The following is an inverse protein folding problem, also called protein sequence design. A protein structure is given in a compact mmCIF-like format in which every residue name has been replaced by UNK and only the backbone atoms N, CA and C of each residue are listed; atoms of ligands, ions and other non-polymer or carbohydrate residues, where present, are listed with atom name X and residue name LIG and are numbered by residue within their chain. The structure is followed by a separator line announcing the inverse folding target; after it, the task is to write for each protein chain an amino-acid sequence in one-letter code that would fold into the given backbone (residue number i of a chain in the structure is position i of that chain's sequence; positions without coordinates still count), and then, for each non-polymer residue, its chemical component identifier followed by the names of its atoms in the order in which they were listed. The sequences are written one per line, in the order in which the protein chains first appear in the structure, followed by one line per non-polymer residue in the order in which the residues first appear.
data_IF_716040936715
#
_entry.id   IF_716040936715
#
_cell.length_a   1.000
_cell.length_b   1.000
_cell.length_c   1.000
_cell.angle_alpha   90.00
_cell.angle_beta   90.00
_cell.angle_gamma   90.00
#
_symmetry.space_group_name_H-M   'P 1'
#
loop_
_entity.id
_entity.type
_entity.pdbx_description
1 polymer ?
#
# COMPACT_ATOMS: atom_id res chain seq x y z
N UNK A 1 -41.90 -11.75 -42.40
CA UNK A 1 -42.94 -11.65 -43.33
C UNK A 1 -44.37 -10.38 -42.85
N UNK A 2 -44.57 -9.57 -43.95
CA UNK A 2 -44.46 -8.21 -43.25
C UNK A 2 -45.26 -7.50 -42.93
N UNK A 3 -45.20 -6.17 -42.59
CA UNK A 3 -44.86 -5.27 -42.92
C UNK A 3 -44.94 -3.96 -41.25
N UNK A 4 -44.49 -3.10 -41.08
CA UNK A 4 -44.69 -1.88 -42.23
C UNK A 4 -43.72 -0.54 -41.18
N UNK A 5 -43.43 0.03 -42.48
CA UNK A 5 -43.00 1.64 -43.24
C UNK A 5 -43.98 2.35 -42.88
N UNK A 6 -43.95 3.78 -42.38
CA UNK A 6 -42.51 4.73 -42.30
C UNK A 6 -43.20 6.12 -41.96
N UNK A 7 -42.63 7.20 -41.73
CA UNK A 7 -42.56 8.41 -41.91
C UNK A 7 -43.90 9.47 -41.08
N UNK A 8 -43.78 10.11 -40.04
CA UNK A 8 -43.24 11.43 -40.20
C UNK A 8 -44.28 12.57 -40.47
N UNK A 9 -44.20 13.94 -39.93
CA UNK A 9 -44.56 15.17 -40.01
C UNK A 9 -45.69 15.01 -38.95
N UNK A 10 -46.26 16.51 -38.72
CA UNK A 10 -45.87 17.86 -38.24
C UNK A 10 -46.82 18.39 -37.82
N UNK A 11 -46.09 19.60 -36.83
CA UNK A 11 -47.18 20.69 -36.58
C UNK A 11 -48.58 20.98 -36.75
N UNK A 12 -49.28 21.65 -35.58
CA UNK A 12 -50.30 22.77 -35.91
C UNK A 12 -50.45 23.43 -34.46
N UNK A 13 -50.00 24.74 -34.60
CA UNK A 13 -50.37 25.87 -33.36
C UNK A 13 -51.41 26.60 -33.25
N UNK A 14 -51.53 26.89 -32.09
CA UNK A 14 -52.67 28.24 -32.09
C UNK A 14 -52.72 29.01 -31.07
N UNK A 15 -51.86 30.02 -30.63
CA UNK A 15 -51.93 31.51 -30.64
C UNK A 15 -52.64 31.61 -29.17
N UNK A 16 -52.68 33.36 -28.16
CA UNK A 16 -51.98 34.27 -28.59
C UNK A 16 -51.97 35.14 -27.35
N UNK A 17 -51.26 35.69 -27.00
CA UNK A 17 -51.49 37.41 -26.18
C UNK A 17 -49.85 37.75 -25.98
N UNK A 18 -49.75 38.94 -25.90
CA UNK A 18 -48.90 39.49 -26.04
C UNK A 18 -49.48 40.96 -24.69
N UNK A 19 -49.33 41.24 -23.93
CA UNK A 19 -48.48 42.35 -23.56
C UNK A 19 -47.38 42.90 -22.62
N UNK A 20 -46.57 43.99 -23.50
CA UNK A 20 -45.32 44.69 -22.66
C UNK A 20 -45.91 46.51 -21.78
N UNK A 21 -45.39 46.74 -21.24
CA UNK A 21 -43.87 46.70 -19.93
C UNK A 21 -44.40 47.49 -18.50
N UNK A 22 -43.86 47.11 -17.51
CA UNK A 22 -43.97 47.93 -16.72
C UNK A 22 -42.79 47.54 -15.43
N UNK A 23 -42.33 48.44 -14.95
CA UNK A 23 -41.07 48.77 -13.80
C UNK A 23 -42.13 48.32 -12.63
N UNK A 24 -41.48 47.65 -11.45
CA UNK A 24 -41.68 47.97 -10.43
C UNK A 24 -40.49 47.47 -9.38
N UNK A 25 -39.84 48.45 -8.53
CA UNK A 25 -38.80 48.51 -7.45
C UNK A 25 -38.94 46.71 -6.84
N UNK A 26 -37.76 46.61 -6.28
CA UNK A 26 -37.53 45.42 -5.47
C UNK A 26 -38.02 46.14 -3.75
N UNK A 27 -38.37 45.00 -3.51
CA UNK A 27 -38.32 44.87 -2.06
C UNK A 27 -37.86 44.40 -1.05
N UNK A 28 -37.00 44.73 -0.38
CA UNK A 28 -35.90 44.18 0.80
C UNK A 28 -36.69 43.60 1.76
N UNK A 29 -36.93 42.22 1.65
CA UNK A 29 -36.92 41.17 2.70
C UNK A 29 -36.05 41.12 3.91
N UNK A 30 -35.75 41.14 5.06
CA UNK A 30 -35.25 41.22 6.16
C UNK A 30 -33.92 40.09 6.39
N UNK A 31 -33.05 40.71 6.36
CA UNK A 31 -31.77 39.77 6.63
C UNK A 31 -31.69 39.24 7.74
N UNK A 32 -31.73 37.09 7.89
CA UNK A 32 -31.51 36.43 8.52
C UNK A 32 -30.03 36.89 8.92
N UNK A 33 -29.25 37.39 10.03
CA UNK A 33 -28.26 37.42 10.52
C UNK A 33 -27.18 35.89 10.48
N UNK A 34 -26.73 35.68 9.94
CA UNK A 34 -26.31 34.22 9.53
C UNK A 34 -25.24 34.34 10.88
N UNK A 35 -25.21 33.74 11.94
CA UNK A 35 -24.31 33.23 12.95
C UNK A 35 -23.15 32.92 12.20
N UNK A 36 -21.71 33.58 12.39
CA UNK A 36 -20.69 32.66 11.57
C UNK A 36 -20.38 31.99 13.10
N UNK A 37 -20.21 30.93 12.88
CA UNK A 37 -19.25 29.94 13.15
C UNK A 37 -18.06 29.73 13.78
N UNK A 38 -17.38 29.65 14.84
CA UNK A 38 -16.09 30.63 15.16
C UNK A 38 -15.28 29.07 14.01
N UNK A 39 -14.21 29.72 13.62
CA UNK A 39 -13.49 29.07 12.76
C UNK A 39 -12.79 28.30 13.81
N UNK A 40 -13.12 26.71 13.28
CA UNK A 40 -12.48 25.46 13.93
C UNK A 40 -10.78 25.64 13.35
N UNK A 41 -10.01 26.28 14.36
CA UNK A 41 -8.72 26.23 13.99
C UNK A 41 -7.89 25.22 13.25
N UNK A 42 -7.79 24.52 12.20
CA UNK A 42 -7.58 23.41 11.82
C UNK A 42 -5.81 23.03 12.42
N UNK A 43 -5.78 22.35 13.62
CA UNK A 43 -4.54 21.88 14.15
C UNK A 43 -3.62 21.42 13.21
N UNK A 44 -2.61 22.40 12.84
CA UNK A 44 -1.90 21.76 11.33
C UNK A 44 -0.90 20.92 12.24
N UNK A 45 -1.32 19.16 11.23
CA UNK A 45 -1.31 18.12 11.49
C UNK A 45 0.81 18.30 11.61
N UNK A 46 1.54 17.96 12.59
CA UNK A 46 2.93 18.11 12.64
C UNK A 46 3.23 17.53 11.34
N UNK A 47 3.85 18.41 10.90
CA UNK A 47 5.28 17.88 9.63
C UNK A 47 5.84 16.72 9.67
N UNK A 48 5.43 15.76 9.15
CA UNK A 48 6.09 14.43 9.33
C UNK A 48 7.60 14.74 8.68
N UNK A 49 8.24 14.54 9.85
CA UNK A 49 9.55 14.58 9.98
C UNK A 49 10.47 14.10 9.12
N UNK A 50 10.94 14.41 8.10
CA UNK A 50 11.64 13.63 6.39
C UNK A 50 13.48 13.77 7.05
N UNK A 51 13.70 12.18 7.37
CA UNK A 51 15.49 12.72 7.31
C UNK A 51 16.10 11.67 6.13
N UNK A 52 17.58 12.00 5.70
CA UNK A 52 18.01 11.31 4.73
C UNK A 52 19.15 9.94 5.84
N UNK A 53 18.52 8.86 5.22
CA UNK A 53 19.83 7.73 6.21
C UNK A 53 19.92 6.72 4.83
N UNK A 54 21.48 6.68 4.79
CA UNK A 54 21.85 6.33 3.70
C UNK A 54 21.78 6.60 2.21
N UNK A 55 21.48 7.64 2.12
CA UNK A 55 21.20 8.32 1.05
C UNK A 55 19.46 8.11 0.47
N UNK A 56 18.66 7.32 1.31
CA UNK A 56 17.28 7.71 1.45
C UNK A 56 16.50 8.16 2.21
N UNK A 57 15.96 9.16 1.61
CA UNK A 57 14.47 9.66 2.09
C UNK A 57 13.78 8.61 2.66
N UNK A 58 13.58 9.06 4.15
CA UNK A 58 12.75 8.48 5.73
C UNK A 58 11.54 9.31 5.96
N UNK A 59 10.51 9.14 5.66
CA UNK A 59 9.40 10.12 6.27
C UNK A 59 8.89 9.17 7.60
N UNK A 60 9.40 9.67 8.96
CA UNK A 60 9.08 9.60 9.85
C UNK A 60 7.83 9.83 10.46
N UNK A 61 7.17 8.88 11.24
CA UNK A 61 5.89 8.88 12.35
C UNK A 61 5.99 9.31 13.39
N UNK A 62 4.97 9.80 14.17
CA UNK A 62 5.40 9.61 15.32
C UNK A 62 5.51 8.78 15.98
N UNK A 63 6.80 8.54 17.01
CA UNK A 63 7.20 7.65 17.87
C UNK A 63 8.04 6.62 16.90
N UNK A 64 8.25 7.12 15.72
CA UNK A 64 9.62 6.18 14.38
C UNK A 64 10.69 6.28 15.38
N UNK A 65 11.24 4.82 16.22
CA UNK A 65 12.65 4.62 16.38
C UNK A 65 13.58 3.47 15.76
N UNK A 66 12.53 2.89 14.80
CA UNK A 66 13.94 1.99 14.11
C UNK A 66 13.00 2.20 12.53
N UNK A 67 14.66 2.03 11.80
CA UNK A 67 14.17 2.22 10.62
C UNK A 67 14.62 1.28 9.86
N UNK A 68 14.24 0.35 8.54
CA UNK A 68 15.01 -0.14 7.57
C UNK A 68 15.35 0.45 6.41
N UNK A 69 16.53 0.95 6.37
CA UNK A 69 16.61 1.19 4.56
C UNK A 69 16.73 0.58 3.66
N UNK A 70 16.48 0.64 2.44
CA UNK A 70 16.66 -0.04 1.11
C UNK A 70 17.13 0.27 0.16
N UNK A 71 18.60 1.10 -0.42
CA UNK A 71 18.76 1.90 -1.27
C UNK A 71 19.63 0.77 -2.73
N UNK A 72 18.49 1.04 -3.38
CA UNK A 72 19.31 0.44 -4.82
C UNK A 72 20.48 0.59 -5.37
N UNK A 73 21.57 0.13 -5.27
CA UNK A 73 22.81 0.21 -6.23
C UNK A 73 22.79 0.34 -7.15
N UNK A 74 22.17 -1.26 -7.91
CA UNK A 74 22.65 -1.36 -9.28
C UNK A 74 21.66 -2.42 -9.72
N UNK A 75 21.10 -2.66 -11.12
CA UNK A 75 19.95 -3.73 -11.14
C UNK A 75 19.21 -3.62 -10.33
N UNK A 76 18.81 -4.75 -9.68
CA UNK A 76 17.77 -5.35 -8.86
C UNK A 76 18.53 -5.60 -7.28
N UNK A 77 19.97 -5.03 -7.48
CA UNK A 77 20.87 -4.85 -6.35
C UNK A 77 20.12 -3.82 -5.61
N UNK A 78 20.14 -4.11 -3.87
CA UNK A 78 20.59 -2.88 -3.03
C UNK A 78 21.53 -3.07 -1.87
N UNK A 79 21.46 -2.13 -1.35
CA UNK A 79 21.92 -2.02 -0.17
C UNK A 79 20.71 -2.31 1.48
N UNK A 80 20.83 -2.76 2.32
CA UNK A 80 19.98 -2.34 3.72
C UNK A 80 20.64 -2.70 4.69
N UNK A 81 20.02 -1.76 5.34
CA UNK A 81 20.48 -1.42 6.50
C UNK A 81 19.58 -0.76 7.96
N UNK A 82 19.71 -1.42 8.86
CA UNK A 82 18.61 -1.17 10.25
C UNK A 82 19.38 -0.13 10.55
N UNK A 83 18.58 0.44 11.23
CA UNK A 83 19.00 1.81 12.06
C UNK A 83 18.35 1.41 13.18
N UNK A 84 18.58 2.48 14.54
CA UNK A 84 17.97 2.68 15.53
C UNK A 84 18.13 4.14 16.07
N UNK A 85 17.39 4.91 16.78
CA UNK A 85 17.24 5.81 17.38
C UNK A 85 17.80 5.75 18.68
N UNK A 86 18.29 6.66 19.27
CA UNK A 86 19.50 6.73 20.08
C UNK A 86 19.88 8.35 20.25
N UNK A 87 19.39 8.78 21.74
CA UNK A 87 20.11 10.28 21.98
C UNK A 87 19.80 11.04 21.27
N UNK A 88 18.85 11.07 20.61
CA UNK A 88 18.63 12.25 18.85
C UNK A 88 19.23 12.06 17.51
N UNK A 89 20.06 10.94 18.02
CA UNK A 89 20.72 10.52 16.51
C UNK A 89 20.10 9.11 15.72
N UNK A 90 20.40 8.90 14.73
CA UNK A 90 20.03 7.54 14.18
C UNK A 90 21.68 6.82 13.99
N UNK A 91 21.50 5.45 14.87
CA UNK A 91 22.65 4.66 14.64
C UNK A 91 22.33 3.30 14.03
N UNK A 92 23.34 3.16 12.63
CA UNK A 92 23.25 1.49 11.98
C UNK A 92 23.39 0.56 13.25
N UNK A 93 22.85 -0.42 13.31
CA UNK A 93 23.00 -1.27 13.83
C UNK A 93 23.22 -2.89 12.75
N UNK A 94 23.07 -2.85 11.87
CA UNK A 94 23.49 -3.91 10.74
C UNK A 94 22.90 -3.51 9.51
N UNK A 95 24.44 -4.07 8.59
CA UNK A 95 23.99 -3.97 7.10
C UNK A 95 24.20 -4.65 6.71
N UNK A 96 23.41 -5.47 5.08
CA UNK A 96 23.80 -6.06 4.23
C UNK A 96 24.10 -5.33 2.33
N UNK A 97 24.94 -5.77 2.02
CA UNK A 97 25.09 -4.85 0.43
C UNK A 97 24.62 -6.63 -0.50
N UNK A 98 24.08 -7.80 0.00
CA UNK A 98 23.20 -8.81 -0.35
C UNK A 98 21.48 -8.53 -0.43
N UNK A 99 21.22 -7.41 -0.51
CA UNK A 99 19.67 -7.06 -0.45
C UNK A 99 19.35 -6.74 -2.38
N UNK A 100 17.89 -7.49 -2.82
CA UNK A 100 17.31 -7.41 -3.70
C UNK A 100 15.81 -6.94 -4.14
N UNK A 101 15.86 -6.32 -4.92
CA UNK A 101 14.30 -5.41 -5.25
C UNK A 101 13.95 -6.71 -6.52
N UNK A 102 12.62 -6.00 -6.89
CA UNK A 102 11.84 -6.39 -7.83
C UNK A 102 12.36 -6.38 -9.55
N UNK A 103 12.48 -7.18 -10.10
CA UNK A 103 13.05 -7.10 -11.41
C UNK A 103 12.75 -6.04 -12.31
N UNK A 104 11.26 -5.67 -12.32
CA UNK A 104 11.08 -4.29 -12.82
C UNK A 104 11.39 -2.75 -12.07
N UNK A 105 12.54 -3.30 -11.04
CA UNK A 105 13.03 -1.84 -10.47
C UNK A 105 12.10 -1.14 -9.49
N UNK A 106 12.32 0.16 -9.74
CA UNK A 106 11.89 0.65 -8.73
C UNK A 106 10.31 1.70 -9.25
N UNK A 107 9.26 1.88 -8.57
CA UNK A 107 8.60 2.75 -8.91
C UNK A 107 7.76 3.83 -8.27
N UNK A 108 7.44 4.92 -8.34
CA UNK A 108 6.60 5.41 -7.08
C UNK A 108 5.67 5.01 -6.73
N UNK A 109 5.42 5.12 -5.22
CA UNK A 109 4.35 3.72 -4.96
C UNK A 109 2.91 4.45 -5.16
N UNK A 110 2.96 5.77 -5.57
CA UNK A 110 1.64 6.37 -6.24
C UNK A 110 1.28 5.88 -8.01
N UNK A 111 2.35 5.33 -8.41
CA UNK A 111 2.12 4.90 -9.74
C UNK A 111 2.25 3.37 -10.22
N UNK A 112 2.09 2.81 -8.92
CA UNK A 112 2.71 1.24 -9.16
C UNK A 112 1.90 0.65 -9.80
N UNK A 113 1.88 -0.71 -10.41
CA UNK A 113 0.96 -1.17 -10.98
C UNK A 113 1.11 -2.83 -10.76
N UNK A 114 0.34 -3.73 -10.30
CA UNK A 114 0.06 -4.86 -9.85
C UNK A 114 0.88 -5.89 -11.37
N UNK A 115 1.06 -7.05 -10.58
CA UNK A 115 2.32 -7.80 -12.28
C UNK A 115 3.17 -6.77 -12.55
N UNK A 116 3.61 -6.18 -12.11
CA UNK A 116 5.05 -5.17 -13.15
C UNK A 116 6.33 -5.65 -12.63
N UNK A 117 6.57 -6.37 -11.05
CA UNK A 117 7.37 -6.85 -10.82
C UNK A 117 7.98 -5.76 -10.27
N UNK A 118 7.67 -4.44 -10.53
CA UNK A 118 8.31 -3.09 -9.51
C UNK A 118 8.34 -3.00 -8.11
N UNK A 119 9.39 -3.18 -7.51
CA UNK A 119 9.23 -2.82 -5.96
C UNK A 119 8.91 -1.01 -5.85
N UNK A 120 7.59 -0.83 -4.61
CA UNK A 120 7.32 0.48 -4.25
C UNK A 120 8.09 1.52 -3.58
N UNK A 121 8.85 2.68 -4.22
CA UNK A 121 9.42 3.65 -4.16
C UNK A 121 8.75 4.32 -2.89
N UNK A 122 9.13 4.75 -1.23
CA UNK A 122 8.49 5.27 -0.28
C UNK A 122 8.65 4.56 1.10
N UNK A 123 8.21 5.34 1.94
CA UNK A 123 8.59 5.16 3.13
C UNK A 123 7.15 4.10 4.00
N UNK A 124 7.34 2.76 4.81
CA UNK A 124 5.98 2.08 4.92
C UNK A 124 6.39 1.86 5.94
N UNK A 125 5.01 1.10 6.90
CA UNK A 125 5.54 0.83 8.02
C UNK A 125 5.68 -0.69 7.96
N UNK A 126 6.01 -1.31 9.00
CA UNK A 126 6.14 -2.98 9.14
C UNK A 126 5.45 -3.29 10.50
N UNK A 127 4.53 -3.59 10.05
CA UNK A 127 3.23 -3.54 11.15
C UNK A 127 3.08 -5.31 11.25
N UNK A 128 3.13 -6.20 10.78
CA UNK A 128 3.47 -8.09 10.92
C UNK A 128 4.23 -8.63 10.42
N UNK A 129 4.27 -9.76 10.39
CA UNK A 129 5.46 -10.69 9.90
C UNK A 129 4.41 -11.98 10.04
N UNK A 130 4.69 -13.23 8.98
CA UNK A 130 4.55 -14.51 8.98
C UNK A 130 5.76 -14.65 8.63
N UNK A 131 5.31 -16.32 8.77
CA UNK A 131 6.66 -17.39 7.60
C UNK A 131 6.30 -18.54 7.63
N UNK A 132 7.20 -19.85 7.08
CA UNK A 132 6.91 -21.28 7.03
C UNK A 132 7.23 -21.69 8.42
N UNK A 133 8.48 -21.30 8.87
CA UNK A 133 9.12 -21.82 10.24
C UNK A 133 8.07 -20.60 11.43
N UNK A 134 8.75 -21.08 12.51
CA UNK A 134 7.63 -20.73 13.87
C UNK A 134 8.69 -19.32 13.76
N UNK A 135 8.35 -18.31 14.19
CA UNK A 135 8.95 -17.00 14.68
C UNK A 135 10.13 -17.64 15.67
N UNK A 136 10.94 -16.50 15.00
CA UNK A 136 12.37 -16.44 15.91
C UNK A 136 12.21 -16.20 17.58
N UNK A 137 12.47 -16.85 18.38
CA UNK A 137 12.35 -15.85 19.67
C UNK A 137 12.62 -14.75 20.01
N UNK A 138 11.90 -14.04 20.74
CA UNK A 138 12.35 -12.36 20.64
C UNK A 138 11.21 -11.62 19.96
N UNK A 139 10.87 -12.34 18.85
CA UNK A 139 9.72 -11.83 18.04
C UNK A 139 8.29 -11.17 18.79
N UNK A 140 8.88 -9.84 18.57
CA UNK A 140 7.18 -8.66 18.97
C UNK A 140 6.47 -8.34 18.49
N UNK A 141 6.61 -8.55 16.87
CA UNK A 141 5.88 -8.25 15.84
C UNK A 141 4.85 -9.01 16.43
N UNK A 142 3.28 -9.03 15.29
CA UNK A 142 2.07 -10.35 15.44
C UNK A 142 3.02 -10.61 14.78
N UNK A 143 2.28 -12.41 14.72
CA UNK A 143 3.42 -13.46 13.61
C UNK A 143 2.74 -14.08 13.14
N UNK A 144 2.38 -14.34 12.34
CA UNK A 144 1.33 -15.74 11.86
C UNK A 144 2.46 -16.95 11.11
N UNK A 145 2.42 -18.05 11.60
CA UNK A 145 3.06 -18.98 11.29
C UNK A 145 1.76 -19.81 9.77
N UNK A 146 2.74 -19.76 8.75
CA UNK A 146 2.16 -20.41 7.45
C UNK A 146 0.85 -21.58 7.59
N UNK A 147 -0.20 -22.02 7.21
CA UNK A 147 -0.89 -22.88 7.55
C UNK A 147 -0.92 -23.69 6.05
N UNK A 148 -1.56 -24.31 5.71
CA UNK A 148 -2.49 -24.91 4.65
C UNK A 148 -3.53 -24.48 4.02
N UNK A 149 -3.27 -24.25 3.12
CA UNK A 149 -4.51 -23.02 2.20
C UNK A 149 -4.26 -21.87 2.89
N UNK A 150 -3.32 -20.86 2.94
CA UNK A 150 -2.86 -19.45 3.07
C UNK A 150 -2.30 -18.89 2.20
N UNK A 151 -3.19 -18.09 1.91
CA UNK A 151 -2.75 -17.05 0.51
C UNK A 151 -2.39 -15.74 0.98
N UNK A 152 -1.88 -15.08 0.28
CA UNK A 152 -1.89 -13.63 0.40
C UNK A 152 -2.82 -13.27 -0.75
N UNK A 153 -4.11 -12.59 -0.20
CA UNK A 153 -5.22 -12.93 -1.40
C UNK A 153 -4.74 -11.16 -2.36
N UNK A 154 -4.59 -11.41 -3.52
CA UNK A 154 -3.92 -10.54 -4.67
C UNK A 154 -5.22 -10.12 -5.64
N UNK A 155 -6.58 -10.98 -5.34
CA UNK A 155 -7.70 -10.47 -6.03
C UNK A 155 -8.48 -9.35 -6.14
N UNK A 156 -8.11 -8.39 -7.36
CA UNK A 156 -9.11 -6.92 -7.03
C UNK A 156 -10.33 -7.20 -6.71
N UNK A 157 -11.23 -8.08 -7.03
CA UNK A 157 -11.92 -7.86 -6.98
C UNK A 157 -12.77 -9.12 -5.34
N UNK A 158 -11.67 -9.36 -4.73
CA UNK A 158 -12.02 -9.44 -3.51
C UNK A 158 -11.90 -8.64 -2.22
N UNK A 159 -13.23 -8.80 -1.71
CA UNK A 159 -13.21 -7.69 0.03
C UNK A 159 -12.19 -7.82 0.98
N UNK A 160 -11.44 -9.02 0.81
CA UNK A 160 -9.56 -8.99 1.51
C UNK A 160 -8.81 -8.64 0.99
N UNK A 161 -8.84 -8.13 -0.21
CA UNK A 161 -7.37 -7.72 -1.38
C UNK A 161 -6.58 -6.89 -0.19
N UNK A 162 -5.11 -7.81 -0.72
CA UNK A 162 -3.85 -7.04 -0.03
C UNK A 162 -4.01 -7.59 1.29
N UNK A 163 -4.63 -8.86 2.13
CA UNK A 163 -4.55 -9.24 3.09
C UNK A 163 -4.17 -10.84 2.76
N UNK A 164 -4.01 -11.45 4.41
CA UNK A 164 -3.30 -12.75 4.34
C UNK A 164 -5.23 -13.33 4.69
N UNK A 165 -5.30 -14.54 3.85
CA UNK A 165 -6.11 -15.19 4.14
C UNK A 165 -6.44 -16.76 4.30
N UNK A 166 -6.83 -17.69 4.64
CA UNK A 166 -7.00 -19.02 4.81
C UNK A 166 -8.13 -19.21 3.76
N UNK A 167 -8.08 -20.39 2.33
CA UNK A 167 -8.79 -20.89 1.26
C UNK A 167 -9.96 -21.04 2.28
N UNK A 168 -9.81 -21.89 3.15
CA UNK A 168 -11.15 -22.83 4.24
C UNK A 168 -12.16 -21.46 4.56
N UNK A 169 -11.81 -20.09 4.77
CA UNK A 169 -12.46 -19.13 5.12
C UNK A 169 -13.39 -18.18 4.04
N UNK A 170 -13.26 -18.92 3.05
CA UNK A 170 -13.88 -18.42 1.14
C UNK A 170 -13.49 -16.72 1.59
N UNK A 171 -14.57 -16.31 0.47
CA UNK A 171 -14.28 -14.87 0.37
C UNK A 171 -13.57 -14.38 -0.58
N UNK A 172 -12.67 -15.20 -1.19
CA UNK A 172 -11.76 -14.54 -2.91
C UNK A 172 -11.43 -16.11 -3.47
N UNK A 173 -11.55 -15.87 -4.90
CA UNK A 173 -11.51 -16.57 -5.63
C UNK A 173 -9.88 -17.17 -5.85
N UNK A 174 -9.43 -18.33 -4.93
CA UNK A 174 -8.50 -19.10 -4.45
C UNK A 174 -7.62 -19.83 -5.49
N UNK A 175 -8.76 -20.56 -6.26
CA UNK A 175 -8.91 -21.77 -7.47
C UNK A 175 -8.25 -20.63 -8.90
N UNK A 176 -8.17 -19.76 -9.04
CA UNK A 176 -7.50 -19.03 -10.32
C UNK A 176 -6.13 -19.66 -10.32
N UNK A 177 -5.94 -19.70 -11.78
CA UNK A 177 -4.86 -20.68 -11.80
C UNK A 177 -3.93 -18.75 -12.20
N UNK A 178 -2.30 -19.61 -11.33
CA UNK A 178 -1.41 -18.38 -11.61
C UNK A 178 -0.75 -17.26 -12.30
N UNK A 179 -1.32 -17.92 -13.63
CA UNK A 179 -1.04 -16.72 -15.12
C UNK A 179 -2.70 -15.83 -15.05
N UNK A 180 -3.32 -15.93 -14.09
CA UNK A 180 -4.22 -14.99 -14.19
C UNK A 180 -3.85 -13.31 -13.43
N UNK A 181 -4.28 -12.36 -13.87
CA UNK A 181 -3.84 -11.07 -12.79
C UNK A 181 -4.29 -10.99 -11.58
N UNK A 182 -5.64 -11.71 -11.14
CA UNK A 182 -6.19 -12.03 -10.35
C UNK A 182 -5.91 -13.19 -9.09
N UNK A 183 -4.93 -13.73 -9.74
CA UNK A 183 -4.64 -15.32 -8.94
C UNK A 183 -4.11 -14.64 -7.54
N UNK A 184 -4.44 -15.44 -6.14
CA UNK A 184 -3.73 -14.89 -4.97
C UNK A 184 -2.42 -16.12 -4.89
N UNK A 185 -2.18 -15.29 -4.20
CA UNK A 185 -0.38 -16.08 -3.53
C UNK A 185 -0.38 -17.47 -2.57
N UNK A 186 -0.16 -18.32 -3.01
CA UNK A 186 0.19 -19.68 -2.00
C UNK A 186 1.11 -19.91 -1.32
N UNK A 187 1.21 -19.33 -0.32
CA UNK A 187 2.22 -18.61 0.70
C UNK A 187 3.27 -20.02 1.10
N UNK A 188 2.78 -21.41 1.06
CA UNK A 188 3.31 -22.36 0.90
C UNK A 188 4.37 -22.88 -0.21
N UNK A 189 4.06 -21.88 -1.31
CA UNK A 189 5.19 -22.45 -2.55
C UNK A 189 6.19 -21.46 -2.65
N UNK A 190 6.23 -20.53 -1.78
CA UNK A 190 7.61 -19.94 -1.44
C UNK A 190 8.14 -20.76 0.11
N UNK A 191 8.73 -21.86 -0.10
CA UNK A 191 8.98 -22.12 0.97
C UNK A 191 10.65 -21.62 1.62
N UNK A 192 11.60 -21.24 0.66
CA UNK A 192 13.00 -20.70 0.96
C UNK A 192 12.19 -19.42 1.21
N UNK A 193 11.92 -18.55 0.60
CA UNK A 193 12.03 -17.42 0.35
C UNK A 193 11.22 -16.81 1.80
N UNK A 194 9.53 -17.63 2.05
CA UNK A 194 9.33 -16.97 3.04
C UNK A 194 9.53 -17.65 4.28
N UNK A 195 10.91 -18.33 4.55
CA UNK A 195 11.39 -19.26 5.86
C UNK A 195 10.54 -18.16 7.08
N UNK A 196 11.12 -16.81 6.55
CA UNK A 196 10.41 -15.89 7.69
C UNK A 196 10.24 -14.34 6.85
N UNK A 197 9.18 -13.63 7.11
CA UNK A 197 8.85 -12.24 5.95
C UNK A 197 8.18 -11.59 6.97
N UNK A 198 8.46 -10.21 6.90
CA UNK A 198 7.87 -9.17 7.46
C UNK A 198 6.83 -8.18 6.31
N UNK A 199 5.94 -7.77 6.96
CA UNK A 199 4.97 -7.39 5.67
C UNK A 199 5.18 -6.17 5.55
N UNK A 200 5.60 -5.13 4.50
CA UNK A 200 5.80 -3.76 4.22
C UNK A 200 4.34 -3.56 4.08
N UNK A 201 4.19 -2.22 4.12
CA UNK A 201 2.74 -2.05 4.80
C UNK A 201 2.49 -1.16 3.38
N UNK A 202 2.91 -1.90 2.16
CA UNK A 202 2.08 -0.78 0.80
C UNK A 202 0.96 -1.17 0.63
N UNK A 203 -0.05 -0.07 -0.11
CA UNK A 203 -1.00 -0.66 -0.27
C UNK A 203 -2.23 -1.51 0.44
N UNK A 204 -2.19 -0.71 1.75
CA UNK A 204 -3.17 -1.57 2.62
C UNK A 204 -4.04 -1.37 2.98
N UNK A 205 -5.45 -2.63 3.62
CA UNK A 205 -6.93 -1.57 3.60
C UNK A 205 -6.51 -0.72 5.20
N UNK A 206 -7.17 -0.45 5.45
CA UNK A 206 -9.13 0.23 4.34
C UNK A 206 -8.52 0.74 3.41
N UNK A 207 -7.82 1.32 2.93
CA UNK A 207 -7.41 2.13 1.81
C UNK A 207 -6.48 1.79 0.83
N UNK A 208 -6.54 0.37 0.75
CA UNK A 208 -6.31 -0.30 -0.11
C UNK A 208 -6.66 -0.04 -1.33
N UNK A 209 -6.03 0.64 -2.86
CA UNK A 209 -6.11 0.82 -4.38
C UNK A 209 -6.40 -0.23 -5.10
N UNK A 210 -6.98 -0.97 -5.55
CA UNK A 210 -7.14 -2.11 -6.86
C UNK A 210 -6.15 -1.64 -7.48
N UNK A 211 -6.10 -2.77 -7.87
CA UNK A 211 -4.53 -2.82 -9.63
C UNK A 211 -3.53 -1.82 -9.04
N UNK A 212 -3.17 -1.34 -7.43
CA UNK A 212 -1.92 -0.95 -7.41
C UNK A 212 -1.16 -1.85 -7.20
N UNK A 213 -1.55 -3.33 -7.01
CA UNK A 213 -1.02 -4.29 -6.21
C UNK A 213 -0.37 -4.52 -4.86
N UNK A 214 -0.53 -5.91 -4.30
CA UNK A 214 -0.52 -6.45 -3.01
C UNK A 214 0.74 -7.19 -3.05
N UNK A 215 1.16 -7.90 -1.71
CA UNK A 215 2.10 -8.88 -1.41
C UNK A 215 4.12 -8.08 -1.50
N UNK A 216 3.62 -6.84 -1.16
CA UNK A 216 5.10 -6.37 -0.67
C UNK A 216 5.74 -7.10 0.64
N UNK A 217 6.82 -7.45 0.50
CA UNK A 217 7.13 -8.58 1.92
C UNK A 217 8.65 -7.98 1.72
N UNK A 218 9.11 -7.60 3.51
CA UNK A 218 10.74 -8.04 3.85
C UNK A 218 10.87 -9.89 3.47
N UNK A 219 11.61 -10.29 2.49
CA UNK A 219 12.01 -11.98 3.05
C UNK A 219 12.75 -12.07 3.05
N UNK A 220 13.58 -13.59 2.90
CA UNK A 220 15.02 -14.21 2.63
C UNK A 220 14.99 -14.55 0.88
N UNK A 221 16.22 -14.24 0.88
CA UNK A 221 16.87 -14.29 -0.24
C UNK A 221 16.19 -15.48 -1.15
N UNK A 222 15.81 -15.53 -2.39
CA UNK A 222 15.96 -16.94 -3.47
C UNK A 222 16.85 -16.59 -4.22
N UNK A 223 16.24 -17.01 -5.47
CA UNK A 223 17.22 -17.00 -6.93
C UNK A 223 16.84 -15.78 -7.66
N UNK A 224 17.70 -15.18 -8.14
CA UNK A 224 17.58 -13.59 -8.81
C UNK A 224 16.67 -12.56 -8.24
N UNK A 225 16.06 -11.64 -9.07
CA UNK A 225 15.49 -10.68 -8.50
C UNK A 225 14.05 -11.02 -7.55
N UNK A 226 13.37 -10.23 -7.35
CA UNK A 226 12.12 -10.48 -6.59
C UNK A 226 11.18 -10.32 -7.72
N UNK A 227 9.85 -10.31 -8.01
CA UNK A 227 8.83 -10.04 -8.06
C UNK A 227 8.20 -8.38 -7.55
N UNK A 228 8.64 -7.76 -6.54
CA UNK A 228 8.52 -6.77 -5.89
C UNK A 228 8.82 -6.24 -4.64
N UNK A 229 9.36 -7.54 -3.97
CA UNK A 229 9.52 -7.82 -2.48
C UNK A 229 10.90 -6.73 -2.85
N UNK A 230 11.21 -6.97 -1.07
CA UNK A 230 12.56 -6.45 -0.88
C UNK A 230 13.33 -8.19 -0.28
N UNK A 231 14.15 -8.43 -0.46
CA UNK A 231 14.79 -9.78 -0.32
C UNK A 231 16.26 -9.41 0.44
N UNK A 232 16.28 -10.07 1.33
CA UNK A 232 18.01 -10.16 2.16
C UNK A 232 18.45 -11.89 2.66
N UNK A 233 19.65 -11.68 2.92
CA UNK A 233 19.90 -13.17 3.31
C UNK A 233 19.35 -13.79 4.47
N UNK A 234 18.90 -14.57 4.65
CA UNK A 234 18.51 -15.37 6.06
C UNK A 234 18.70 -14.91 7.34
N UNK A 235 19.77 -14.49 7.46
CA UNK A 235 20.35 -13.99 8.74
C UNK A 235 20.16 -12.75 9.22
N UNK A 236 19.76 -11.99 8.14
CA UNK A 236 19.56 -10.52 8.26
C UNK A 236 17.91 -10.30 8.56
N UNK A 237 16.95 -11.30 7.55
CA UNK A 237 15.63 -11.13 8.13
C UNK A 237 15.34 -11.60 9.76
N UNK A 238 16.25 -12.75 10.12
CA UNK A 238 15.93 -12.98 11.60
C UNK A 238 16.49 -11.59 12.49
N UNK A 239 17.59 -11.48 12.35
CA UNK A 239 18.51 -10.06 12.98
C UNK A 239 17.02 -9.08 13.03
N UNK A 240 16.26 -8.41 11.76
CA UNK A 240 15.26 -7.44 11.92
C UNK A 240 13.98 -7.84 12.90
N UNK A 241 13.63 -9.45 12.96
CA UNK A 241 12.54 -9.86 12.89
C UNK A 241 12.68 -9.59 14.50
N UNK A 242 13.55 -10.05 14.86
CA UNK A 242 14.29 -10.25 16.29
C UNK A 242 13.84 -8.93 17.26
N UNK A 243 14.22 -7.78 16.58
CA UNK A 243 14.49 -6.70 16.75
C UNK A 243 13.08 -5.46 16.65
N UNK A 244 12.58 -5.78 15.34
CA UNK A 244 11.40 -4.54 15.24
C UNK A 244 10.41 -4.90 16.31
N UNK A 245 10.08 -3.82 17.05
CA UNK A 245 9.04 -3.76 18.09
C UNK A 245 8.27 -2.89 17.48
N UNK A 246 6.04 -2.97 18.02
CA UNK A 246 5.54 -2.14 17.24
C UNK A 246 5.03 -1.21 17.82
N UNK A 247 5.75 -1.32 18.92
CA UNK A 247 5.55 0.03 19.95
C UNK A 247 6.36 1.08 19.25
N UNK A 248 7.69 0.83 18.65
CA UNK A 248 8.70 1.69 17.94
C UNK A 248 8.19 2.44 16.75
N UNK A 249 7.00 1.88 16.35
CA UNK A 249 6.27 2.52 14.71
C UNK A 249 8.07 2.10 14.04
N UNK A 250 8.18 1.04 13.67
CA UNK A 250 8.79 0.76 12.62
C UNK A 250 8.70 1.25 11.33
N UNK A 251 9.27 1.17 10.63
CA UNK A 251 9.32 1.44 9.15
C UNK A 251 10.38 1.15 8.14
N UNK A 252 10.25 1.02 7.11
CA UNK A 252 11.01 0.55 5.85
C UNK A 252 11.39 1.89 5.08
N UNK A 253 12.27 2.19 4.57
CA UNK A 253 12.43 3.49 3.34
C UNK A 253 12.88 2.15 2.42
N UNK A 254 12.18 2.65 0.94
CA UNK A 254 12.90 2.40 -0.26
C UNK A 254 13.47 3.09 -0.93
N UNK A 255 14.63 3.67 -1.45
CA UNK A 255 15.41 4.84 -2.22
C UNK A 255 16.52 4.19 -3.15
N UNK A 256 16.82 5.15 -3.76
CA UNK A 256 17.96 5.33 -4.39
C UNK A 256 18.56 6.92 -4.27
#
# INVERSE_FOLDING_TARGET
MPSRSAVLLVSAALLVCIPAPGSAAASEGPRLAALARPAETAVARPAEAAVRLDGVTVRLRAGTRQVVTVNRTRSYRARVTYWVLRDGGWTVKRQTTNGRIGYGGLVAASKRRQATGTTPLGTFAMTEAFGIRSRPSGTALPYRKVRAGDYWVQDNRSAYYNTLRNKAAGGFRWWLPSSRLNASERLRDYRTQYVWSIVIDFNRPPNAVRYRGSGIFFHANGKGATAGCVSVPPRFVRFVMKRLRANRAPVIAIGR
#
